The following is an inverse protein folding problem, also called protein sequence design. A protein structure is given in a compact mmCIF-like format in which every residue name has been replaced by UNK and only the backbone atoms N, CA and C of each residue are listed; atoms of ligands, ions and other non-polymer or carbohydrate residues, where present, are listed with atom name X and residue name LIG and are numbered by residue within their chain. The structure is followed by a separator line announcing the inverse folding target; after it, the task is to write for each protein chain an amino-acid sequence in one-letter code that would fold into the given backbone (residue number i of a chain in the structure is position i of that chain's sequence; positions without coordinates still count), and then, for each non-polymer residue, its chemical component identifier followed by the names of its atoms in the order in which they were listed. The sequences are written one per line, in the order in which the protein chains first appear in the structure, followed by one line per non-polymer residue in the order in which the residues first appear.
data_IF_033240920989
#
_entry.id   IF_033240920989
#
_cell.length_a   1.000
_cell.length_b   1.000
_cell.length_c   1.000
_cell.angle_alpha   90.00
_cell.angle_beta   90.00
_cell.angle_gamma   90.00
#
_symmetry.space_group_name_H-M   'P 1'
#
loop_
_entity.id
_entity.type
_entity.pdbx_description
1 polymer ?
#
# COMPACT_ATOMS: atom_id res chain seq x y z
N UNK A 1 -5.64 -2.95 -8.10
CA UNK A 1 -5.20 -4.37 -7.64
C UNK A 1 -4.39 -4.84 -8.87
N UNK A 2 -4.52 -5.63 -9.93
CA UNK A 2 -3.54 -6.27 -10.96
C UNK A 2 -2.56 -5.49 -10.95
N UNK A 3 -2.47 -4.15 -11.32
CA UNK A 3 -0.99 -3.08 -11.80
C UNK A 3 -0.41 -2.95 -10.44
N UNK A 4 -0.23 -2.94 -9.16
CA UNK A 4 0.11 -3.33 -8.14
C UNK A 4 0.67 -4.54 -7.66
N UNK A 5 -0.54 -5.31 -7.92
CA UNK A 5 0.39 -7.08 -7.55
C UNK A 5 1.60 -7.26 -8.43
N UNK A 6 1.49 -6.70 -10.02
CA UNK A 6 2.49 -6.97 -11.21
C UNK A 6 3.83 -5.82 -10.74
N UNK A 7 3.56 -5.00 -9.70
CA UNK A 7 4.77 -4.21 -9.86
C UNK A 7 5.40 -5.02 -8.47
N UNK A 8 4.65 -5.29 -7.15
CA UNK A 8 5.55 -5.96 -6.48
C UNK A 8 5.70 -6.99 -6.56
N UNK A 9 4.97 -7.90 -7.44
CA UNK A 9 5.84 -9.35 -8.36
C UNK A 9 6.94 -8.87 -8.79
N UNK A 10 7.32 -7.77 -9.76
CA UNK A 10 8.38 -7.64 -10.41
C UNK A 10 9.81 -7.35 -9.59
N UNK A 11 9.62 -6.28 -8.42
CA UNK A 11 10.39 -6.55 -7.09
C UNK A 11 10.74 -7.36 -6.84
N UNK A 12 9.92 -8.23 -6.43
CA UNK A 12 10.13 -9.73 -5.76
C UNK A 12 10.94 -10.44 -6.73
N UNK A 13 10.83 -10.98 -7.89
CA UNK A 13 11.83 -11.42 -9.19
C UNK A 13 12.96 -10.55 -8.84
N UNK A 14 12.89 -9.26 -9.05
CA UNK A 14 13.89 -8.67 -9.68
C UNK A 14 14.94 -8.92 -8.15
N UNK A 15 14.60 -8.21 -7.03
CA UNK A 15 15.82 -8.58 -5.99
C UNK A 15 15.87 -10.12 -5.72
N UNK A 16 15.08 -11.55 -5.82
CA UNK A 16 15.28 -12.76 -6.27
C UNK A 16 16.77 -12.79 -6.93
N UNK A 17 16.28 -12.74 -8.27
CA UNK A 17 17.36 -12.82 -9.20
C UNK A 17 18.66 -12.30 -9.33
N UNK A 18 18.61 -10.77 -8.74
CA UNK A 18 19.70 -10.29 -8.43
C UNK A 18 20.57 -10.36 -7.60
N UNK A 19 20.16 -10.65 -6.38
CA UNK A 19 20.50 -11.84 -5.34
C UNK A 19 21.90 -13.10 -5.75
N UNK A 20 21.01 -13.59 -6.44
CA UNK A 20 20.98 -15.32 -7.09
C UNK A 20 22.43 -14.66 -8.11
N UNK A 21 22.23 -13.56 -8.90
CA UNK A 21 23.01 -13.19 -10.02
C UNK A 21 24.44 -13.03 -9.50
N UNK A 22 24.59 -12.39 -8.33
CA UNK A 22 25.80 -11.56 -7.43
C UNK A 22 26.05 -12.87 -6.84
N UNK A 23 25.81 -13.78 -5.92
CA UNK A 23 26.16 -14.71 -5.76
C UNK A 23 26.80 -16.27 -6.10
N UNK A 24 26.07 -16.10 -7.60
CA UNK A 24 26.28 -17.24 -8.43
C UNK A 24 27.82 -16.99 -9.17
N UNK A 25 27.83 -15.77 -9.40
CA UNK A 25 28.58 -15.47 -10.07
C UNK A 25 30.27 -14.60 -9.77
N UNK A 26 30.28 -14.39 -8.54
CA UNK A 26 31.41 -13.61 -7.90
C UNK A 26 31.57 -12.40 -8.23
N UNK A 27 32.70 -12.81 -9.14
CA UNK A 27 33.57 -11.05 -9.26
C UNK A 27 32.79 -10.97 -10.30
N UNK A 28 32.13 -11.81 -11.13
CA UNK A 28 30.98 -11.15 -12.35
C UNK A 28 29.78 -11.00 -11.78
N UNK A 29 29.39 -11.26 -11.08
CA UNK A 29 28.19 -10.84 -10.24
C UNK A 29 27.55 -9.45 -10.45
N UNK A 30 27.84 -8.18 -10.52
CA UNK A 30 27.61 -7.30 -10.99
C UNK A 30 27.58 -6.54 -12.54
N UNK A 31 28.59 -7.35 -13.25
CA UNK A 31 28.63 -7.24 -14.53
C UNK A 31 27.52 -7.73 -14.93
N UNK A 32 27.54 -9.23 -14.68
CA UNK A 32 26.02 -9.95 -15.46
C UNK A 32 24.88 -9.41 -14.98
N UNK A 33 24.70 -9.47 -13.25
CA UNK A 33 23.53 -8.36 -13.44
C UNK A 33 22.55 -7.40 -13.99
N UNK A 34 24.14 -6.10 -14.12
CA UNK A 34 23.98 -5.27 -15.16
C UNK A 34 23.84 -5.17 -16.52
N UNK A 35 24.09 -6.43 -17.44
CA UNK A 35 23.75 -6.83 -18.62
C UNK A 35 22.32 -7.85 -18.17
N UNK A 36 22.19 -8.00 -17.63
CA UNK A 36 20.54 -8.27 -17.37
C UNK A 36 19.24 -7.49 -17.28
N UNK A 37 19.96 -6.25 -16.28
CA UNK A 37 19.14 -5.51 -16.62
C UNK A 37 18.97 -4.42 -17.65
N UNK A 38 20.00 -4.33 -18.69
CA UNK A 38 20.21 -3.32 -19.61
C UNK A 38 19.35 -4.49 -20.23
N UNK A 39 19.06 -5.76 -20.54
CA UNK A 39 18.37 -6.67 -21.46
C UNK A 39 16.89 -6.19 -20.98
N UNK A 40 16.39 -6.99 -20.00
CA UNK A 40 15.19 -5.90 -19.47
C UNK A 40 14.70 -4.80 -20.22
N UNK A 41 15.06 -3.85 -19.76
CA UNK A 41 14.74 -2.34 -20.39
C UNK A 41 14.81 -2.54 -22.06
N UNK A 42 16.27 -3.07 -22.63
CA UNK A 42 15.82 -3.46 -24.01
C UNK A 42 14.29 -3.90 -23.78
N UNK A 43 13.82 -5.12 -23.50
CA UNK A 43 12.61 -5.83 -23.98
C UNK A 43 11.23 -5.02 -23.49
N UNK A 44 11.45 -4.31 -21.99
CA UNK A 44 10.67 -2.97 -22.09
C UNK A 44 10.50 -1.88 -22.97
N UNK A 45 10.87 -1.72 -23.68
CA UNK A 45 11.33 -0.29 -24.39
C UNK A 45 10.81 -1.18 -25.85
N UNK A 46 11.16 -2.30 -26.19
CA UNK A 46 10.14 -3.41 -27.32
C UNK A 46 8.79 -3.59 -27.36
N UNK A 47 7.63 -3.88 -26.21
CA UNK A 47 7.28 -3.89 -25.42
C UNK A 47 6.45 -2.23 -25.33
N UNK A 48 6.85 -2.02 -25.00
CA UNK A 48 6.22 -0.25 -25.08
C UNK A 48 5.83 0.08 -26.48
N UNK A 49 6.08 -0.39 -27.92
CA UNK A 49 6.18 0.10 -29.78
C UNK A 49 4.89 -0.76 -29.36
N UNK A 50 4.39 -1.87 -28.53
CA UNK A 50 2.84 -2.12 -28.80
C UNK A 50 1.90 -1.63 -27.96
N UNK A 51 2.01 -0.80 -27.26
CA UNK A 51 0.98 0.41 -26.52
C UNK A 51 0.08 0.86 -27.40
N UNK A 52 -1.05 0.85 -27.25
CA UNK A 52 -2.36 1.84 -28.65
C UNK A 52 -1.70 3.16 -28.46
N UNK A 53 -1.38 4.11 -29.50
CA UNK A 53 -1.15 5.37 -29.92
C UNK A 53 -2.49 6.26 -29.25
N UNK A 54 -2.56 6.75 -28.35
CA UNK A 54 -3.13 7.36 -27.61
C UNK A 54 -3.52 8.92 -27.97
N UNK A 55 -4.32 9.59 -28.60
CA UNK A 55 -3.80 11.24 -29.05
C UNK A 55 -3.82 12.18 -27.89
N UNK A 56 -2.92 13.30 -28.00
CA UNK A 56 -2.85 13.80 -26.95
C UNK A 56 -3.90 14.76 -26.66
N UNK A 57 -3.98 14.62 -25.20
CA UNK A 57 -4.88 15.63 -24.63
C UNK A 57 -5.19 16.68 -24.73
N UNK A 58 -3.63 17.01 -25.24
CA UNK A 58 -3.59 19.09 -25.35
C UNK A 58 -2.14 19.02 -26.07
N UNK A 59 -2.75 18.72 -27.45
CA UNK A 59 -1.53 19.04 -28.35
C UNK A 59 -0.59 20.33 -28.71
N UNK A 60 -1.38 21.23 -28.15
CA UNK A 60 -0.43 22.70 -28.06
C UNK A 60 0.48 22.90 -26.63
N UNK A 61 0.49 21.53 -26.04
CA UNK A 61 1.12 21.55 -24.11
C UNK A 61 2.15 22.13 -24.86
N UNK A 62 3.67 23.17 -23.92
CA UNK A 62 4.75 23.63 -24.16
C UNK A 62 5.27 22.79 -22.74
N UNK A 63 6.32 22.18 -23.15
CA UNK A 63 7.14 21.52 -21.78
C UNK A 63 7.66 22.13 -21.40
N UNK A 64 7.29 22.69 -19.96
CA UNK A 64 8.33 24.09 -19.31
C UNK A 64 9.48 22.19 -18.65
N UNK A 65 10.53 22.99 -18.63
CA UNK A 65 11.76 22.10 -18.76
C UNK A 65 12.01 22.71 -17.04
N UNK A 66 11.18 23.07 -15.91
CA UNK A 66 11.55 23.55 -14.99
C UNK A 66 11.07 22.44 -13.60
N UNK A 67 12.11 21.52 -13.24
CA UNK A 67 11.17 20.42 -12.26
C UNK A 67 10.31 21.24 -11.22
N UNK A 68 10.65 22.09 -10.87
CA UNK A 68 10.19 22.98 -9.34
C UNK A 68 9.09 23.73 -9.73
N UNK A 69 8.50 24.18 -10.62
CA UNK A 69 7.48 24.83 -11.26
C UNK A 69 6.79 24.14 -11.54
N UNK A 70 6.94 22.58 -12.47
CA UNK A 70 6.16 22.05 -12.91
C UNK A 70 5.52 20.62 -11.97
N UNK A 71 6.75 20.65 -10.75
CA UNK A 71 5.97 20.11 -9.69
C UNK A 71 4.92 20.74 -8.88
N UNK A 72 4.77 22.20 -8.64
CA UNK A 72 4.70 22.77 -8.27
C UNK A 72 2.56 22.87 -8.66
N UNK A 73 2.87 22.84 -10.06
CA UNK A 73 1.77 22.88 -11.11
C UNK A 73 0.91 21.75 -10.47
N UNK A 74 1.47 20.57 -10.72
CA UNK A 74 0.58 19.22 -10.88
C UNK A 74 0.30 19.46 -9.39
N UNK A 75 1.21 19.38 -8.16
CA UNK A 75 0.39 19.88 -7.09
C UNK A 75 -0.82 20.45 -6.66
N UNK A 76 -0.41 21.77 -7.20
CA UNK A 76 -1.91 22.40 -7.29
C UNK A 76 -3.34 22.04 -8.09
N UNK A 77 -2.78 21.33 -9.12
CA UNK A 77 -4.34 20.89 -10.04
C UNK A 77 -4.55 19.84 -9.16
N UNK A 78 -3.51 18.67 -8.33
CA UNK A 78 -4.18 17.64 -7.59
C UNK A 78 -5.05 18.09 -6.45
N UNK A 79 -4.27 19.39 -5.79
CA UNK A 79 -5.30 20.21 -4.42
C UNK A 79 -6.41 20.53 -5.02
N UNK A 80 -7.09 20.78 -6.54
CA UNK A 80 -8.46 21.16 -6.23
C UNK A 80 -9.29 20.14 -6.22
N UNK A 81 -9.10 18.93 -6.13
CA UNK A 81 -9.85 18.01 -5.54
C UNK A 81 -9.45 17.50 -4.23
N UNK A 82 -9.87 18.19 -3.58
CA UNK A 82 -10.15 17.70 -2.31
C UNK A 82 -9.87 16.01 -1.66
N UNK A 83 -10.61 15.42 -2.25
CA UNK A 83 -10.44 13.70 -1.76
C UNK A 83 -9.83 13.48 -2.86
N UNK A 84 -9.35 13.64 -4.03
CA UNK A 84 -7.98 13.25 -4.78
C UNK A 84 -6.84 13.55 -4.00
N UNK A 85 -6.91 14.83 -3.57
CA UNK A 85 -5.18 14.96 -3.26
C UNK A 85 -5.43 14.08 -1.80
N UNK A 86 -6.26 14.17 -0.70
CA UNK A 86 -6.35 13.33 0.51
C UNK A 86 -6.21 12.12 0.34
N UNK A 87 -6.52 11.02 -0.58
CA UNK A 87 -5.64 10.28 -1.57
C UNK A 87 -4.76 9.59 -1.48
N UNK A 88 -4.41 11.13 -2.66
CA UNK A 88 -2.62 10.79 -3.03
C UNK A 88 -1.77 11.31 -1.66
N UNK A 89 -2.38 11.72 -0.56
CA UNK A 89 -1.30 11.71 0.72
C UNK A 89 -1.69 10.40 1.36
N UNK A 90 -2.67 9.58 1.15
CA UNK A 90 -2.88 8.87 2.15
C UNK A 90 -2.19 7.22 1.14
N UNK A 91 -1.76 7.53 0.19
CA UNK A 91 -0.94 6.26 -0.65
C UNK A 91 0.44 6.99 -0.60
N UNK A 92 1.29 8.37 -0.35
CA UNK A 92 2.23 8.79 0.06
C UNK A 92 2.52 7.96 1.66
N UNK A 93 1.74 8.19 2.16
CA UNK A 93 1.91 7.53 3.40
C UNK A 93 2.32 6.49 3.57
N UNK A 94 1.50 5.54 2.70
CA UNK A 94 1.51 4.02 2.34
C UNK A 94 3.31 3.39 2.39
N UNK A 95 3.32 4.28 1.04
CA UNK A 95 4.71 4.62 0.52
C UNK A 95 6.04 4.87 1.88
N UNK A 96 5.08 5.81 2.39
CA UNK A 96 6.49 5.89 3.66
C UNK A 96 6.65 4.79 4.71
N UNK A 97 5.33 4.27 5.12
CA UNK A 97 5.70 2.91 5.88
C UNK A 97 6.04 1.95 5.08
N UNK A 98 6.02 1.64 4.04
CA UNK A 98 6.60 0.50 3.30
C UNK A 98 7.70 0.38 2.87
N UNK A 99 8.39 1.75 2.67
CA UNK A 99 9.63 1.81 2.32
C UNK A 99 10.65 1.85 3.88
N UNK A 100 9.87 2.19 5.35
CA UNK A 100 11.23 1.53 6.09
C UNK A 100 11.08 0.23 6.13
N UNK A 101 10.07 -0.58 5.99
CA UNK A 101 10.31 -1.25 6.40
C UNK A 101 10.84 -2.46 5.34
N UNK A 102 10.61 -2.07 3.92
CA UNK A 102 11.51 -2.21 2.62
C UNK A 102 13.15 -2.33 3.24
N UNK A 103 13.59 -1.09 3.06
CA UNK A 103 15.20 -1.10 3.36
C UNK A 103 15.49 -1.70 4.73
N UNK A 104 14.29 -2.24 5.72
CA UNK A 104 14.99 -3.03 7.04
C UNK A 104 15.33 -4.10 7.05
N UNK A 105 14.59 -4.77 5.92
CA UNK A 105 14.51 -6.13 6.21
C UNK A 105 15.51 -6.70 5.69
N UNK A 106 16.42 -6.44 5.38
CA UNK A 106 17.86 -6.70 5.09
C UNK A 106 18.68 -6.96 6.60
N UNK A 107 18.76 -5.58 6.98
CA UNK A 107 19.34 -5.54 8.19
C UNK A 107 18.65 -6.62 9.48
N UNK A 108 17.50 -6.31 9.30
CA UNK A 108 16.52 -6.95 10.26
C UNK A 108 16.73 -8.64 10.53
N UNK A 109 16.66 -8.95 9.10
CA UNK A 109 16.76 -10.35 8.89
C UNK A 109 18.05 -10.70 9.64
N UNK A 110 19.39 -9.99 9.35
CA UNK A 110 20.48 -10.60 9.89
C UNK A 110 21.11 -10.40 11.47
N UNK A 111 20.45 -8.95 11.86
CA UNK A 111 21.08 -8.22 13.36
C UNK A 111 20.06 -8.73 13.92
N UNK A 112 18.34 -9.15 14.10
CA UNK A 112 18.12 -9.12 14.87
C UNK A 112 17.17 -10.33 14.42
N UNK A 113 17.10 -11.10 13.56
CA UNK A 113 17.01 -13.06 13.31
C UNK A 113 17.77 -13.51 13.34
N UNK A 114 19.50 -12.91 13.00
CA UNK A 114 20.12 -13.48 13.11
C UNK A 114 20.28 -15.25 11.93
N UNK A 115 19.69 -14.77 10.72
CA UNK A 115 19.46 -15.17 9.87
C UNK A 115 20.28 -14.51 8.25
N UNK A 116 20.40 -15.78 7.38
CA UNK A 116 21.11 -16.02 6.18
C UNK A 116 20.55 -15.04 5.17
N UNK A 117 21.03 -14.94 3.84
CA UNK A 117 20.52 -14.39 2.68
C UNK A 117 19.17 -14.93 2.07
N UNK A 118 19.21 -16.53 2.62
CA UNK A 118 17.67 -17.12 2.01
C UNK A 118 16.76 -16.62 3.09
N UNK A 119 16.35 -16.11 4.57
CA UNK A 119 15.88 -15.36 5.41
C UNK A 119 15.40 -14.09 4.77
N UNK A 120 16.52 -13.52 4.64
CA UNK A 120 16.02 -12.20 3.72
C UNK A 120 14.97 -12.42 2.61
N UNK A 121 15.69 -12.91 1.62
CA UNK A 121 14.81 -13.26 0.49
C UNK A 121 13.32 -13.49 1.01
N UNK A 122 13.36 -14.00 1.96
CA UNK A 122 11.75 -15.46 2.61
C UNK A 122 11.29 -13.86 2.89
N UNK A 123 11.36 -13.16 3.50
CA UNK A 123 10.86 -11.86 4.45
C UNK A 123 9.89 -11.02 3.16
N UNK A 124 11.02 -10.44 2.18
CA UNK A 124 10.59 -9.52 1.11
C UNK A 124 9.58 -10.68 0.31
N UNK A 125 9.86 -11.73 0.25
CA UNK A 125 8.70 -12.52 -0.68
C UNK A 125 7.43 -12.43 0.24
N UNK A 126 7.54 -12.99 1.45
CA UNK A 126 6.31 -13.17 2.13
C UNK A 126 5.67 -11.65 2.27
N UNK A 127 6.10 -10.53 2.52
CA UNK A 127 5.59 -8.93 2.26
C UNK A 127 5.32 -8.59 1.16
N UNK A 128 6.30 -8.76 -0.10
CA UNK A 128 5.51 -8.78 -1.30
C UNK A 128 4.50 -9.38 -1.64
N UNK A 129 4.46 -10.80 -1.52
CA UNK A 129 2.67 -11.63 -1.52
C UNK A 129 1.86 -11.41 -0.89
N UNK A 130 1.94 -10.73 0.30
CA UNK A 130 0.56 -10.26 1.32
C UNK A 130 0.04 -8.90 0.46
N UNK A 131 1.02 -7.79 0.01
CA UNK A 131 0.58 -6.84 -0.71
C UNK A 131 -0.51 -7.10 -1.55
N UNK A 132 -0.24 -8.19 -2.65
CA UNK A 132 -0.64 -8.79 -3.35
C UNK A 132 -2.20 -9.52 -3.56
N UNK A 133 -1.79 -10.42 -2.53
CA UNK A 133 -3.06 -10.71 -2.03
C UNK A 133 -3.67 -9.80 -1.63
N UNK A 134 -3.66 -9.11 -0.46
CA UNK A 134 -4.40 -8.07 0.25
C UNK A 134 -5.16 -6.73 -0.85
N UNK A 135 -4.40 -7.14 -2.17
CA UNK A 135 -5.02 -5.97 -3.09
C UNK A 135 -5.73 -7.10 -3.64
N UNK A 136 -5.72 -8.27 -4.40
CA UNK A 136 -7.02 -9.02 -5.24
C UNK A 136 -7.73 -9.03 -3.60
N UNK A 137 -7.28 -9.30 -2.49
CA UNK A 137 -8.95 -9.63 -1.66
C UNK A 137 -9.75 -8.23 -1.86
N UNK A 138 -9.17 -6.49 -1.46
CA UNK A 138 -9.91 -5.53 -1.76
C UNK A 138 -10.93 -5.47 -2.79
N UNK A 139 -10.09 -6.25 -4.34
CA UNK A 139 -11.68 -6.60 -5.11
C UNK A 139 -12.44 -7.19 -4.81
N UNK A 140 -12.74 -8.39 -3.96
CA UNK A 140 -13.12 -9.18 -3.86
C UNK A 140 -14.32 -8.52 -2.94
N UNK A 141 -13.86 -8.14 -1.85
CA UNK A 141 -14.61 -7.59 -0.65
C UNK A 141 -15.33 -6.13 -0.96
N UNK A 142 -14.76 -5.29 -1.84
CA UNK A 142 -15.60 -4.00 -2.55
C UNK A 142 -16.58 -4.67 -3.23
N UNK A 143 -16.79 -5.93 -3.89
CA UNK A 143 -17.55 -5.99 -4.88
C UNK A 143 -17.41 -5.92 -6.33
N UNK A 144 -16.32 -4.86 -6.54
CA UNK A 144 -15.84 -4.60 -7.54
C UNK A 144 -16.08 -3.05 -7.91
N UNK A 145 -16.58 -2.33 -6.50
CA UNK A 145 -16.70 -1.04 -6.24
C UNK A 145 -15.29 -0.03 -5.62
N UNK A 146 -15.70 1.34 -5.62
CA UNK A 146 -14.49 1.62 -4.50
C UNK A 146 -14.97 1.59 -3.17
N UNK A 147 -14.60 0.85 -2.47
CA UNK A 147 -15.21 0.60 -1.29
C UNK A 147 -14.00 1.81 -0.31
N UNK A 148 -14.19 2.93 -0.08
CA UNK A 148 -13.48 3.39 1.13
C UNK A 148 -13.23 3.20 2.06
N UNK A 149 -14.50 2.61 3.03
CA UNK A 149 -14.61 1.87 4.21
C UNK A 149 -13.23 0.62 4.58
N UNK A 150 -12.91 -0.14 3.65
CA UNK A 150 -11.84 -0.50 3.72
C UNK A 150 -10.41 0.24 3.85
N UNK A 151 -10.23 1.20 3.62
CA UNK A 151 -9.01 2.05 4.15
C UNK A 151 -8.90 2.29 5.67
N UNK A 152 -9.76 2.78 6.75
CA UNK A 152 -9.39 2.24 7.94
C UNK A 152 -9.43 0.97 8.60
N UNK A 153 -9.45 -0.17 7.87
CA UNK A 153 -9.97 -1.54 8.04
C UNK A 153 -7.99 -2.17 7.60
N UNK A 154 -7.60 -1.51 6.58
CA UNK A 154 -6.11 -1.31 6.16
C UNK A 154 -5.08 -0.58 7.29
N UNK A 155 -5.80 0.34 7.78
CA UNK A 155 -4.93 1.19 7.97
C UNK A 155 -4.76 1.00 9.93
N UNK A 156 -5.61 0.12 10.56
CA UNK A 156 -5.47 -0.79 11.91
C UNK A 156 -5.39 -1.68 11.68
N UNK A 157 -5.11 -2.92 10.56
CA UNK A 157 -4.47 -3.71 10.36
C UNK A 157 -2.77 -3.76 10.42
N UNK A 158 -2.89 -2.61 9.60
CA UNK A 158 -1.25 -2.29 9.89
C UNK A 158 -0.44 -1.92 10.76
N UNK A 159 -1.19 -0.96 11.84
CA UNK A 159 -1.22 -0.78 13.08
C UNK A 159 -1.09 -2.56 14.00
N UNK A 160 -1.98 -2.51 13.86
CA UNK A 160 -1.94 -3.86 14.62
C UNK A 160 -0.74 -5.21 14.56
N UNK A 161 -0.56 -4.95 13.68
CA UNK A 161 0.59 -6.43 12.90
C UNK A 161 2.31 -5.52 12.87
N UNK A 162 1.89 -4.48 12.85
CA UNK A 162 3.22 -3.67 13.53
C UNK A 162 3.77 -3.79 14.38
N UNK A 163 2.89 -3.45 15.60
CA UNK A 163 3.01 -3.45 16.98
C UNK A 163 2.88 -4.90 17.62
N UNK A 164 2.42 -5.88 16.83
CA UNK A 164 2.87 -7.17 17.25
C UNK A 164 3.99 -7.89 16.70
N UNK A 165 4.65 -7.30 15.75
CA UNK A 165 6.00 -7.69 14.61
C UNK A 165 7.30 -7.02 15.99
N UNK A 166 6.62 -5.92 16.38
CA UNK A 166 7.69 -5.62 17.51
C UNK A 166 8.02 -6.49 18.79
N UNK A 167 6.57 -6.49 19.56
CA UNK A 167 6.89 -8.09 20.16
C UNK A 167 7.24 -9.19 19.99
N UNK A 168 6.67 -9.99 18.92
CA UNK A 168 7.40 -11.04 18.44
C UNK A 168 8.92 -10.66 18.39
N UNK A 169 9.05 -9.69 17.89
CA UNK A 169 11.17 -9.53 17.32
C UNK A 169 11.90 -9.45 18.29
N UNK A 170 11.06 -8.68 19.81
CA UNK A 170 11.84 -8.30 20.97
C UNK A 170 11.84 -9.88 21.58
N UNK A 171 10.75 -10.76 21.50
CA UNK A 171 10.82 -12.23 22.01
C UNK A 171 11.85 -13.02 21.29
N UNK A 172 12.16 -12.71 20.08
CA UNK A 172 12.72 -14.14 19.21
C UNK A 172 14.24 -14.17 19.82
N UNK A 173 14.94 -15.42 19.99
CA UNK A 173 16.15 -15.11 20.06
C UNK A 173 17.05 -15.11 18.81
N UNK A 174 17.97 -14.39 18.72
CA UNK A 174 18.96 -14.45 17.52
C UNK A 174 19.38 -15.85 17.07
N UNK A 175 19.86 -16.06 15.93
CA UNK A 175 20.13 -17.34 15.64
C UNK A 175 21.84 -16.66 15.11
N UNK A 176 22.67 -17.68 14.94
CA UNK A 176 23.84 -17.35 14.15
C UNK A 176 24.07 -17.40 13.09
N UNK A 177 24.06 -16.97 11.85
CA UNK A 177 24.07 -17.59 10.48
C UNK A 177 23.19 -18.73 10.06
N UNK A 178 21.57 -18.27 10.28
CA UNK A 178 20.45 -19.67 10.85
C UNK A 178 19.93 -19.74 8.91
N UNK A 179 19.79 -20.57 8.46
CA UNK A 179 19.32 -21.17 7.30
C UNK A 179 17.27 -20.82 7.87
N UNK A 180 16.88 -21.00 6.33
CA UNK A 180 15.48 -20.51 6.38
C UNK A 180 15.01 -22.04 6.93
N UNK A 181 15.34 -23.43 7.01
CA UNK A 181 14.94 -24.13 7.65
C UNK A 181 14.79 -24.15 9.03
N UNK A 182 15.96 -23.77 9.48
CA UNK A 182 16.12 -23.61 11.15
C UNK A 182 15.69 -22.30 11.32
N UNK A 183 15.51 -21.17 10.87
CA UNK A 183 14.72 -20.00 11.12
C UNK A 183 13.20 -20.52 11.11
N UNK A 184 12.61 -21.29 10.21
CA UNK A 184 10.91 -21.44 10.22
C UNK A 184 10.86 -22.77 11.25
N UNK A 185 11.56 -23.46 11.73
CA UNK A 185 11.37 -24.28 13.00
C UNK A 185 12.29 -23.24 14.42
N UNK A 186 12.48 -22.17 14.19
CA UNK A 186 12.72 -21.60 15.89
C UNK A 186 11.48 -20.88 16.36
N UNK A 187 11.28 -21.16 17.73
CA UNK A 187 9.89 -20.75 18.46
C UNK A 187 9.99 -19.03 18.65
N UNK A 188 8.56 -19.06 17.67
CA UNK A 188 8.50 -17.37 17.61
C UNK A 188 8.69 -17.35 16.44
N UNK A 189 9.04 -17.92 15.29
CA UNK A 189 9.18 -17.23 13.52
C UNK A 189 8.05 -17.17 13.09
N UNK A 190 7.01 -17.74 13.00
CA UNK A 190 5.84 -18.47 12.71
C UNK A 190 4.88 -16.68 13.02
N UNK A 191 4.84 -16.37 14.53
CA UNK A 191 4.89 -14.98 14.62
C UNK A 191 4.95 -13.78 13.70
N UNK A 192 6.41 -14.03 13.60
CA UNK A 192 6.97 -13.20 12.99
C UNK A 192 6.41 -13.05 11.65
N UNK A 193 6.19 -14.30 10.68
CA UNK A 193 6.14 -14.55 9.30
C UNK A 193 4.90 -13.76 9.06
N UNK A 194 3.98 -14.29 10.18
CA UNK A 194 2.49 -14.27 10.23
C UNK A 194 1.93 -12.40 10.78
N UNK A 195 2.50 -11.56 11.13
CA UNK A 195 2.79 -10.69 11.18
C UNK A 195 3.02 -9.39 10.44
N UNK A 196 4.18 -9.69 9.42
CA UNK A 196 4.63 -9.87 8.40
C UNK A 196 3.76 -9.66 7.09
N UNK A 197 3.05 -10.98 7.05
CA UNK A 197 2.67 -11.20 6.00
C UNK A 197 0.72 -10.36 5.74
N UNK A 198 0.18 -10.55 7.41
CA UNK A 198 -0.90 -9.65 7.37
C UNK A 198 -0.47 -8.08 7.59
N UNK A 199 0.26 -7.73 8.26
CA UNK A 199 0.76 -6.36 7.72
C UNK A 199 0.89 -6.06 6.46
N UNK A 200 1.35 -6.81 5.82
CA UNK A 200 1.14 -6.51 4.62
C UNK A 200 -0.12 -6.58 3.65
N UNK A 201 -0.68 -7.27 3.61
CA UNK A 201 -2.48 -7.59 3.56
C UNK A 201 -2.49 -6.68 3.52
N UNK A 202 -2.87 -6.29 4.77
CA UNK A 202 -3.45 -5.02 4.87
C UNK A 202 -2.93 -3.31 4.38
N UNK A 203 -1.74 -3.38 4.10
CA UNK A 203 -1.13 -2.57 3.30
C UNK A 203 -1.87 -2.75 1.83
N UNK A 204 -1.97 -3.84 1.43
CA UNK A 204 -3.01 -3.95 -0.17
C UNK A 204 -4.40 -3.32 0.18
N UNK A 205 -5.41 -3.65 1.47
CA UNK A 205 -6.25 -3.25 1.75
C UNK A 205 -6.67 -2.29 1.64
N UNK A 206 -5.47 -1.07 2.28
CA UNK A 206 -5.55 -0.04 2.36
C UNK A 206 -5.03 1.36 1.15
N UNK A 207 -4.05 0.23 0.28
CA UNK A 207 -3.62 1.55 -1.02
C UNK A 207 -4.72 1.29 -1.74
N UNK A 208 -5.11 -0.01 -2.48
CA UNK A 208 -6.38 -0.14 -3.63
C UNK A 208 -7.48 0.69 -3.80
N UNK A 209 -8.14 0.83 -2.59
CA UNK A 209 -9.28 1.95 -2.61
C UNK A 209 -9.09 3.10 -3.15
N UNK A 210 -7.86 3.86 -2.47
CA UNK A 210 -7.21 5.68 -2.62
C UNK A 210 -6.68 5.59 -4.18
N UNK A 211 -5.70 4.32 -4.62
CA UNK A 211 -5.62 4.72 -6.10
C UNK A 211 -6.73 4.08 -6.56
N UNK A 212 -7.74 3.64 -6.45
CA UNK A 212 -9.30 3.44 -7.65
C UNK A 212 -10.01 4.45 -7.49
N UNK A 213 -10.36 5.48 -6.14
CA UNK A 213 -10.81 6.80 -6.03
C UNK A 213 -10.00 7.46 -6.72
N UNK A 214 -8.73 7.97 -6.87
CA UNK A 214 -7.36 8.86 -7.31
C UNK A 214 -7.89 8.47 -9.29
N UNK A 215 -8.36 7.66 -9.79
CA UNK A 215 -8.59 7.00 -11.28
C UNK A 215 -9.75 7.37 -11.57
N UNK A 216 -10.53 6.96 -10.65
CA UNK A 216 -12.25 7.53 -10.57
C UNK A 216 -12.62 9.07 -10.76
N UNK A 217 -11.98 10.22 -9.72
CA UNK A 217 -12.11 11.15 -9.80
C UNK A 217 -11.37 11.93 -10.43
N UNK A 218 -9.89 11.59 -10.94
CA UNK A 218 -9.24 12.45 -12.00
C UNK A 218 -10.01 12.91 -13.00
N UNK A 219 -9.88 13.96 -13.21
CA UNK A 219 -10.31 14.90 -14.50
C UNK A 219 -9.44 13.84 -15.98
N UNK A 220 -10.56 13.42 -16.48
CA UNK A 220 -9.68 12.78 -17.98
C UNK A 220 -8.87 13.58 -18.50
N UNK A 221 -8.33 15.13 -18.76
CA UNK A 221 -7.36 15.69 -19.70
C UNK A 221 -6.53 15.67 -18.69
N UNK A 222 -6.65 16.07 -17.45
CA UNK A 222 -6.11 16.11 -16.20
C UNK A 222 -4.97 15.00 -15.99
N UNK A 223 -5.49 13.56 -15.73
CA UNK A 223 -5.30 12.07 -14.82
C UNK A 223 -3.81 12.45 -15.11
N UNK A 224 -2.88 12.69 -16.14
CA UNK A 224 -1.42 12.77 -16.15
C UNK A 224 -0.69 12.95 -15.59
N UNK A 225 -1.11 14.38 -15.12
CA UNK A 225 -1.11 15.49 -14.09
C UNK A 225 -0.92 15.16 -12.35
N UNK A 226 -1.82 14.85 -12.54
CA UNK A 226 -2.63 14.21 -11.09
C UNK A 226 -1.65 12.92 -10.99
N UNK A 227 -1.51 12.07 -11.79
CA UNK A 227 -0.89 10.59 -11.61
C UNK A 227 0.52 11.18 -11.34
N UNK A 228 1.07 12.04 -11.95
CA UNK A 228 2.86 12.83 -11.47
C UNK A 228 3.01 13.45 -10.19
N UNK A 229 1.83 14.00 -9.83
CA UNK A 229 1.56 14.98 -8.28
C UNK A 229 1.54 13.38 -7.56
N UNK A 230 1.21 11.89 -7.52
CA UNK A 230 1.32 11.41 -6.39
C UNK A 230 2.48 10.82 -7.12
N UNK A 231 2.79 10.22 -8.04
CA UNK A 231 4.52 10.12 -7.96
C UNK A 231 5.73 10.86 -7.56
N UNK A 232 5.14 12.14 -7.45
CA UNK A 232 6.34 12.91 -6.68
C UNK A 232 5.90 13.21 -5.53
N UNK A 233 4.81 13.27 -4.92
CA UNK A 233 4.67 12.84 -3.14
C UNK A 233 4.89 11.63 -2.80
N UNK A 234 4.68 10.49 -3.37
CA UNK A 234 5.17 8.81 -3.04
C UNK A 234 7.14 9.17 -2.91
N UNK A 235 7.30 10.19 -3.82
CA UNK A 235 9.10 9.62 -4.02
C UNK A 235 9.67 10.70 -2.60
N UNK A 236 8.89 12.23 -2.30
CA UNK A 236 9.22 13.27 -1.19
C UNK A 236 8.94 12.00 0.17
N UNK A 237 7.94 11.15 0.43
CA UNK A 237 7.53 10.53 1.30
C UNK A 237 8.65 9.33 1.70
N UNK A 238 9.12 8.75 0.21
CA UNK A 238 10.13 7.95 0.71
C UNK A 238 11.69 8.09 0.76
N UNK A 239 11.98 9.55 0.30
CA UNK A 239 13.08 10.34 1.23
C UNK A 239 12.80 10.65 2.34
N UNK A 240 11.84 11.33 3.12
CA UNK A 240 11.76 11.88 4.04
C UNK A 240 11.58 10.48 5.08
N UNK A 241 10.76 9.01 4.68
CA UNK A 241 10.81 7.83 5.54
C UNK A 241 12.34 7.37 5.65
N UNK A 242 13.30 7.66 4.95
CA UNK A 242 14.47 7.02 4.67
C UNK A 242 15.60 8.01 5.18
N UNK A 243 15.33 9.21 5.52
CA UNK A 243 15.98 10.18 6.27
C UNK A 243 15.67 10.11 7.69
N UNK A 244 14.04 9.85 8.37
CA UNK A 244 13.73 9.53 9.46
C UNK A 244 14.50 8.49 10.02
N UNK A 245 14.36 7.25 9.04
CA UNK A 245 14.92 5.88 9.91
C UNK A 245 16.28 5.99 9.95
N UNK A 246 17.33 7.05 8.89
CA UNK A 246 18.22 6.51 9.78
C UNK A 246 18.83 7.94 10.39
N UNK A 247 18.07 8.53 11.07
CA UNK A 247 17.95 9.62 12.30
C UNK A 247 18.01 8.94 13.45
N UNK A 248 16.34 7.84 13.26
CA UNK A 248 16.24 7.22 14.66
C UNK A 248 17.13 5.73 14.61
N UNK A 249 17.79 5.41 13.75
CA UNK A 249 18.79 4.56 13.96
C UNK A 249 20.04 4.70 14.42
N UNK A 250 20.48 6.24 13.93
CA UNK A 250 21.23 6.73 14.32
C UNK A 250 21.75 7.48 15.22
N UNK A 251 20.19 7.90 16.29
CA UNK A 251 20.17 7.60 17.79
C UNK A 251 20.10 6.85 18.15
N UNK A 252 20.11 5.51 18.20
CA UNK A 252 20.14 4.38 19.26
C UNK A 252 19.32 3.41 18.92
N UNK A 253 17.71 3.85 17.98
CA UNK A 253 16.98 2.67 18.15
C UNK A 253 17.27 1.60 17.27
N UNK A 254 16.74 0.59 18.09
CA UNK A 254 16.97 -0.97 17.40
C UNK A 254 15.81 -0.74 16.27
N UNK A 255 16.10 -1.57 15.33
CA UNK A 255 15.55 -2.48 14.09
C UNK A 255 13.15 -2.51 14.51
N UNK A 256 13.51 -3.11 15.54
CA UNK A 256 11.91 -3.22 16.17
C UNK A 256 11.55 -2.01 16.54
N UNK A 257 12.18 -1.40 17.36
CA UNK A 257 11.75 -0.09 17.95
C UNK A 257 11.32 1.05 16.28
N UNK A 258 12.28 1.04 15.33
CA UNK A 258 11.93 1.33 14.35
C UNK A 258 10.47 0.88 13.72
N UNK A 259 10.07 -0.09 13.66
CA UNK A 259 8.96 -0.48 13.42
C UNK A 259 7.78 -0.56 14.59
N UNK A 260 7.82 -0.15 15.79
CA UNK A 260 7.14 0.22 16.10
C UNK A 260 6.85 1.78 16.40
N UNK A 261 7.46 2.38 16.44
CA UNK A 261 7.64 3.93 16.37
C UNK A 261 6.52 3.95 14.98
N UNK A 262 6.91 3.79 13.76
CA UNK A 262 6.47 3.32 12.39
C UNK A 262 4.69 3.03 12.77
N UNK A 263 4.52 2.05 13.20
CA UNK A 263 3.28 1.48 13.69
C UNK A 263 2.75 2.52 14.04
N UNK A 264 3.04 3.37 15.51
CA UNK A 264 2.56 4.68 15.86
C UNK A 264 2.07 5.85 15.22
N UNK A 265 3.31 5.59 14.30
CA UNK A 265 2.85 7.38 13.93
C UNK A 265 1.81 6.80 12.83
N UNK A 266 1.70 5.45 12.07
CA UNK A 266 0.27 5.11 11.30
C UNK A 266 -0.96 5.13 12.07
N UNK A 267 -0.77 4.65 13.42
CA UNK A 267 -2.35 4.88 14.27
C UNK A 267 -2.32 6.92 14.45
N UNK A 268 -1.37 7.44 14.52
CA UNK A 268 -1.79 9.14 14.67
C UNK A 268 -2.51 9.26 13.42
N UNK A 269 -1.42 8.83 12.24
CA UNK A 269 -2.13 9.39 10.99
C UNK A 269 -3.46 8.73 10.41
N UNK A 270 -3.58 7.53 10.71
CA UNK A 270 -5.02 7.02 10.75
C UNK A 270 -6.48 8.12 11.71
N UNK A 271 -5.62 8.34 12.94
CA UNK A 271 -7.09 8.60 14.00
C UNK A 271 -6.98 10.39 13.43
N UNK A 272 -6.04 10.81 12.95
CA UNK A 272 -6.29 12.37 12.12
C UNK A 272 -7.35 12.19 10.83
N UNK A 273 -7.15 11.08 9.76
CA UNK A 273 -7.82 11.14 8.67
C UNK A 273 -8.98 10.66 9.30
N UNK A 274 -9.64 9.66 9.97
CA UNK A 274 -10.86 9.53 10.89
C UNK A 274 -11.19 10.73 11.29
N UNK A 275 -10.53 11.86 11.61
CA UNK A 275 -11.57 13.11 12.34
C UNK A 275 -11.62 14.33 11.27
N UNK A 276 -10.76 13.66 9.81
CA UNK A 276 -11.28 14.73 8.95
C UNK A 276 -12.21 13.82 8.02
N UNK A 277 -12.59 12.76 8.23
CA UNK A 277 -13.38 12.25 7.31
C UNK A 277 -13.76 10.81 8.24
N UNK A 278 -15.13 11.31 9.08
CA UNK A 278 -15.66 10.50 9.87
C UNK A 278 -16.62 9.99 9.04
N UNK A 279 -16.64 9.68 8.04
CA UNK A 279 -17.78 9.16 6.98
C UNK A 279 -16.94 7.68 6.84
N UNK A 280 -15.60 7.80 6.94
CA UNK A 280 -15.33 6.90 6.50
C UNK A 280 -15.01 5.65 7.39
N UNK A 281 -14.78 6.08 8.73
CA UNK A 281 -14.89 5.14 10.09
C UNK A 281 -16.29 4.83 9.90
N UNK A 282 -17.27 5.77 10.13
CA UNK A 282 -18.63 5.30 10.04
C UNK A 282 -19.12 4.24 9.12
N UNK A 283 -18.96 4.37 8.00
CA UNK A 283 -18.88 3.35 6.97
C UNK A 283 -18.58 2.06 7.36
N UNK A 284 -17.44 2.18 7.66
CA UNK A 284 -16.28 0.75 8.13
C UNK A 284 -17.04 -0.33 9.17
N UNK A 285 -17.38 0.66 10.08
CA UNK A 285 -18.59 0.42 11.56
C UNK A 285 -19.58 -0.06 11.06
N UNK A 286 -20.02 0.28 10.15
CA UNK A 286 -21.96 0.26 9.05
C UNK A 286 -21.63 -1.24 8.75
N UNK A 287 -20.37 -1.37 7.53
CA UNK A 287 -20.04 -2.43 6.91
C UNK A 287 -19.61 -4.00 8.11
N UNK A 288 -18.82 -3.45 9.04
CA UNK A 288 -18.50 -4.76 10.00
C UNK A 288 -19.66 -5.31 10.87
N UNK A 289 -20.43 -4.42 11.24
CA UNK A 289 -21.37 -4.63 11.86
C UNK A 289 -22.76 -5.23 11.33
N UNK A 290 -23.19 -4.58 9.69
CA UNK A 290 -23.88 -5.42 8.89
C UNK A 290 -23.43 -7.15 8.35
N UNK A 291 -22.45 -6.67 8.31
CA UNK A 291 -21.38 -8.35 7.26
C UNK A 291 -21.46 -9.53 9.02
N UNK A 292 -20.64 -9.11 10.09
CA UNK A 292 -20.48 -9.81 11.11
C UNK A 292 -21.58 -10.04 11.67
N UNK A 293 -22.92 -9.36 12.26
CA UNK A 293 -24.19 -9.45 12.88
C UNK A 293 -25.43 -9.83 12.04
N UNK A 294 -25.31 -9.45 10.88
CA UNK A 294 -26.54 -9.91 9.85
C UNK A 294 -26.06 -10.16 8.95
N UNK A 295 -26.71 -10.97 7.71
CA UNK A 295 -26.87 -11.78 6.54
C UNK A 295 -27.14 -10.79 5.65
N UNK A 296 -26.83 -9.67 5.41
CA UNK A 296 -27.21 -8.56 4.29
C UNK A 296 -27.09 -9.09 3.33
N UNK A 297 -28.23 -8.87 2.07
CA UNK A 297 -28.58 -8.89 0.81
C UNK A 297 -28.74 -7.91 -0.01
N UNK A 298 -28.27 -7.24 -0.87
CA UNK A 298 -28.58 -5.91 -1.37
C UNK A 298 -28.92 -6.30 -2.32
N UNK A 299 -30.42 -6.29 -3.20
CA UNK A 299 -30.92 -6.65 -4.10
C UNK A 299 -31.03 -5.00 -5.41
N UNK A 300 -30.84 -4.65 -6.47
CA UNK A 300 -30.92 -3.25 -6.93
C UNK A 300 -30.36 -2.23 -7.05
N UNK A 301 -29.34 -2.38 -5.98
CA UNK A 301 -28.74 -1.15 -5.54
C UNK A 301 -28.01 -0.29 -6.79
N UNK A 302 -28.06 -0.47 -7.91
CA UNK A 302 -28.30 0.10 -8.98
C UNK A 302 -29.30 1.05 -9.44
N UNK A 303 -30.40 0.79 -8.46
CA UNK A 303 -31.61 1.43 -8.58
C UNK A 303 -31.33 3.14 -7.79
N UNK A 304 -30.51 2.97 -6.72
CA UNK A 304 -30.14 4.29 -6.31
C UNK A 304 -29.06 5.37 -7.16
N UNK A 305 -29.37 6.59 -7.65
CA UNK A 305 -28.99 7.28 -8.19
C UNK A 305 -27.31 7.45 -7.98
N UNK A 306 -26.47 7.69 -8.70
CA UNK A 306 -24.95 7.41 -8.50
C UNK A 306 -24.52 8.74 -8.37
N UNK A 307 -25.33 9.73 -8.76
CA UNK A 307 -25.09 11.37 -8.67
C UNK A 307 -26.57 12.46 -8.41
N UNK A 308 -26.28 13.38 -7.73
CA UNK A 308 -27.50 14.06 -7.41
C UNK A 308 -27.88 14.08 -6.27
N UNK A 309 -28.51 14.86 -5.99
CA UNK A 309 -29.71 14.59 -4.44
C UNK A 309 -30.63 13.57 -4.61
N UNK A 310 -30.73 12.59 -3.42
CA UNK A 310 -31.44 11.51 -3.31
C UNK A 310 -31.98 11.64 -1.80
N UNK A 311 -33.77 10.57 -1.82
CA UNK A 311 -34.12 10.32 -0.59
C UNK A 311 -34.48 9.01 -0.41
N UNK A 312 -33.73 8.05 0.57
CA UNK A 312 -33.93 6.82 0.46
C UNK A 312 -35.12 6.93 1.55
N UNK A 313 -36.65 6.41 1.19
CA UNK A 313 -37.30 6.30 2.09
C UNK A 313 -37.70 4.88 2.33
N UNK A 314 -37.27 4.15 3.57
CA UNK A 314 -37.40 2.88 3.85
C UNK A 314 -38.76 2.40 5.41
N UNK A 315 -39.36 1.70 4.80
CA UNK A 315 -39.72 1.27 6.42
C UNK A 315 -39.28 0.71 7.48
N UNK A 316 -39.23 1.43 8.45
CA UNK A 316 -38.29 1.55 9.87
C UNK A 316 -38.96 0.05 10.92
N UNK A 317 -38.16 -1.01 11.36
CA UNK A 317 -38.67 -1.76 11.60
C UNK A 317 -37.49 -2.13 12.93
N UNK A 318 -36.44 -1.29 13.10
CA UNK A 318 -35.59 -1.37 14.13
C UNK A 318 -34.71 -0.43 13.80
N UNK A 319 -34.06 -0.11 14.99
CA UNK A 319 -33.11 0.89 15.15
C UNK A 319 -31.72 0.80 14.79
N UNK A 320 -31.37 -0.66 14.12
CA UNK A 320 -30.58 -1.08 13.51
C UNK A 320 -30.30 -0.61 12.10
N UNK A 321 -31.81 0.19 11.54
CA UNK A 321 -32.05 -0.31 10.01
C UNK A 321 -31.27 0.81 9.22
N UNK A 322 -30.68 1.75 9.91
CA UNK A 322 -29.66 3.02 9.24
C UNK A 322 -28.41 2.43 9.14
N UNK A 323 -28.31 1.54 9.87
CA UNK A 323 -26.71 1.13 9.87
C UNK A 323 -26.44 -0.41 8.67
N UNK A 324 -27.58 -0.63 8.66
CA UNK A 324 -27.58 -2.03 7.42
C UNK A 324 -28.28 -0.93 6.43
N UNK A 325 -28.59 -0.34 6.28
CA UNK A 325 -28.79 0.91 5.07
C UNK A 325 -27.48 1.57 4.85
N UNK A 326 -26.30 2.08 5.46
CA UNK A 326 -25.18 2.74 5.58
C UNK A 326 -24.64 1.64 5.09
N UNK A 327 -24.40 0.53 5.84
CA UNK A 327 -23.79 -0.46 5.14
C UNK A 327 -23.61 -1.03 3.47
N UNK A 328 -25.01 -1.18 3.26
CA UNK A 328 -25.68 -1.67 2.06
C UNK A 328 -25.81 -0.78 0.83
N UNK A 329 -25.81 0.93 1.04
CA UNK A 329 -25.64 1.93 -0.04
C UNK A 329 -24.41 2.07 -0.94
N UNK A 330 -24.72 2.19 -2.14
CA UNK A 330 -23.15 2.46 -2.85
C UNK A 330 -22.55 3.55 -2.87
N UNK A 331 -23.39 4.30 -2.09
CA UNK A 331 -22.88 5.90 -1.76
C UNK A 331 -23.54 6.52 -0.40
N UNK A 332 -22.25 7.41 0.14
CA UNK A 332 -22.73 8.10 1.20
C UNK A 332 -23.63 8.36 1.75
N UNK A 333 -24.42 8.17 2.66
CA UNK A 333 -25.80 8.59 3.59
C UNK A 333 -25.65 9.48 4.84
N UNK A 334 -26.28 10.48 4.37
CA UNK A 334 -26.15 11.77 5.42
C UNK A 334 -27.75 11.92 6.36
#
# INVERSE_FOLDING_TARGET
GMVEMGTFVAILIGTIAGGMLIGEFGDRGALVTAAVVLLIAVLGRIAAQYVPHSPAADPGLTINWNPFTETWANLKIAHGDVAVFNSIIGISWMWFFGSIFLTSFTPYARTNLGGNEAVVTFLLAIFSIGIGVGSLACERLSGRRVEIGLVPFGSIGMTVFAIDLYFASVAFAPMTDGTLRQFLSAPGAWRIVMDLALLALFAGLYSVPLYALVQTRADRPRVARIVAANNILNAIFMVVAALAATALLGAGLSIPQLFLVTALMNAAVALYIYRLVPEFLLRFLAWVLSHSLYRVRSINTESIPAEGAAVLACNHVSFVDAVLIMGASPRPIR
#
